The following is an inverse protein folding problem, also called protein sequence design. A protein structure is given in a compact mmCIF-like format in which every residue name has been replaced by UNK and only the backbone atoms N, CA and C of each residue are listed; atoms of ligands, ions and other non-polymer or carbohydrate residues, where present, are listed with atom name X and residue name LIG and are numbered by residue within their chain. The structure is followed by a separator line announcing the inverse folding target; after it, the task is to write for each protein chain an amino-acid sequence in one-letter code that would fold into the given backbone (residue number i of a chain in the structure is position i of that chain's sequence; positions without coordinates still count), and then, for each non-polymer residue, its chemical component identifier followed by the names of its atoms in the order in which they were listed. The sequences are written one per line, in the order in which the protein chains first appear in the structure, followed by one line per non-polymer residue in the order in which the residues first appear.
data_IF_842760014831
#
_entry.id   IF_842760014831
#
_cell.length_a   1.000
_cell.length_b   1.000
_cell.length_c   1.000
_cell.angle_alpha   90.00
_cell.angle_beta   90.00
_cell.angle_gamma   90.00
#
_symmetry.space_group_name_H-M   'P 1'
#
loop_
_entity.id
_entity.type
_entity.pdbx_description
1 polymer ?
#
# COMPACT_ATOMS: atom_id res chain seq x y z
N UNK A 1 -14.77 -5.75 10.19
CA UNK A 1 -13.03 -6.27 9.88
C UNK A 1 -12.45 -4.65 9.20
N UNK A 2 -11.24 -4.45 9.09
CA UNK A 2 -10.96 -3.50 7.97
C UNK A 2 -10.27 -4.15 7.09
N UNK A 3 -10.42 -3.51 5.70
CA UNK A 3 -9.67 -4.45 4.61
C UNK A 3 -8.13 -4.86 4.95
N UNK A 4 -7.79 -6.03 4.61
CA UNK A 4 -6.26 -6.35 4.51
C UNK A 4 -6.05 -6.01 3.38
N UNK A 5 -5.07 -5.08 3.02
CA UNK A 5 -4.62 -4.46 1.73
C UNK A 5 -3.41 -5.44 1.69
N UNK A 6 -3.10 -5.50 -0.07
CA UNK A 6 -1.63 -5.95 -0.12
C UNK A 6 -1.25 -5.62 -1.12
N UNK A 7 -0.23 -5.57 -1.54
CA UNK A 7 0.71 -5.28 -3.16
C UNK A 7 1.43 -6.13 -3.29
N UNK A 8 1.46 -7.13 -4.27
CA UNK A 8 2.02 -8.18 -4.05
C UNK A 8 2.34 -9.15 -2.92
N UNK A 9 3.19 -9.68 -2.93
CA UNK A 9 3.44 -10.32 -1.13
C UNK A 9 3.65 -9.33 0.31
N UNK A 10 3.73 -7.77 -0.01
CA UNK A 10 3.84 -7.13 0.95
C UNK A 10 2.31 -6.81 1.42
N UNK A 11 2.55 -7.13 3.08
CA UNK A 11 0.79 -6.19 3.74
C UNK A 11 1.48 -4.78 4.00
N UNK A 12 0.39 -3.67 3.44
CA UNK A 12 0.90 -2.90 3.39
C UNK A 12 -0.45 -2.24 4.65
N UNK A 13 -2.06 -2.88 4.81
CA UNK A 13 -2.20 -2.26 6.04
C UNK A 13 -3.65 -2.17 5.27
N UNK A 14 -4.37 -1.19 5.90
CA UNK A 14 -5.97 -1.08 5.65
C UNK A 14 -5.62 0.07 4.95
N UNK A 15 -7.07 0.83 4.27
CA UNK A 15 -7.01 1.92 3.18
C UNK A 15 -6.37 3.59 3.71
N UNK A 16 -6.03 3.64 5.19
CA UNK A 16 -5.47 4.52 5.65
C UNK A 16 -4.47 4.46 5.42
N UNK A 17 -3.53 3.43 5.76
CA UNK A 17 -2.17 3.02 5.37
C UNK A 17 -1.96 3.53 3.39
N UNK A 18 -2.42 2.79 3.30
CA UNK A 18 -2.73 2.73 1.68
C UNK A 18 -2.24 4.43 1.42
N UNK A 19 -3.47 5.05 1.58
CA UNK A 19 -3.47 6.70 0.99
C UNK A 19 -2.11 7.19 1.57
N UNK A 20 -1.78 6.74 2.89
CA UNK A 20 -0.45 7.45 3.86
C UNK A 20 0.63 7.13 2.52
N UNK A 21 0.86 5.99 2.47
CA UNK A 21 1.63 5.60 1.29
C UNK A 21 1.87 6.61 -0.12
N UNK A 22 0.78 7.04 -0.86
CA UNK A 22 0.27 7.67 -1.73
C UNK A 22 0.62 8.88 -1.45
N UNK A 23 0.04 9.69 -0.34
CA UNK A 23 0.59 11.21 0.40
C UNK A 23 1.83 11.23 0.59
N UNK A 24 2.66 10.32 0.45
CA UNK A 24 4.28 10.13 0.71
C UNK A 24 4.88 10.12 -0.61
N UNK A 25 4.10 9.67 -1.80
CA UNK A 25 4.57 9.46 -2.97
C UNK A 25 5.77 8.06 -3.15
N UNK A 26 5.02 7.08 -2.10
CA UNK A 26 5.63 5.66 -2.27
C UNK A 26 4.95 4.65 -3.14
N UNK A 27 3.45 4.82 -2.92
CA UNK A 27 2.63 3.55 -3.22
C UNK A 27 3.54 3.59 -5.02
N UNK A 28 3.45 4.41 -5.84
CA UNK A 28 3.90 3.80 -6.96
C UNK A 28 5.36 2.85 -7.14
N UNK A 29 6.59 3.14 -6.17
CA UNK A 29 7.30 2.72 -6.14
C UNK A 29 7.00 1.26 -6.25
N UNK A 30 6.16 0.93 -5.17
CA UNK A 30 5.48 -0.46 -4.40
C UNK A 30 4.48 -1.09 -5.55
N UNK A 31 4.00 -0.13 -6.25
CA UNK A 31 3.38 -0.84 -7.46
C UNK A 31 4.07 -1.02 -8.62
N UNK A 32 5.19 -0.33 -8.85
CA UNK A 32 6.23 -0.86 -9.81
C UNK A 32 6.26 -2.15 -9.84
N UNK A 33 6.64 -3.12 -8.37
CA UNK A 33 6.90 -4.44 -8.49
C UNK A 33 8.53 -4.86 -9.09
N UNK A 34 8.98 -5.73 -8.23
CA UNK A 34 10.67 -6.38 -9.04
C UNK A 34 9.95 -6.33 -10.64
#
# INVERSE_FOLDING_TARGET
TVPQIWIGDTHVGGSNELHALERAGRLDALLAGP
#
